data_IF_071195758772
#
_entry.id   IF_071195758772
#
_cell.length_a   1.000
_cell.length_b   1.000
_cell.length_c   1.000
_cell.angle_alpha   90.00
_cell.angle_beta   90.00
_cell.angle_gamma   90.00
#
_symmetry.space_group_name_H-M   'P 1'
#
loop_
_entity.id
_entity.type
_entity.pdbx_description
1 polymer ?
#
# COMPACT_ATOMS: atom_id res chain seq x y z
N UNK A 1 11.92 -20.36 -1.95
CA UNK A 1 12.83 -18.97 -1.07
C UNK A 1 13.25 -18.14 -2.22
N UNK A 2 12.96 -17.19 -3.15
CA UNK A 2 13.63 -16.54 -3.53
C UNK A 2 13.61 -15.35 -2.33
N UNK A 3 14.60 -14.66 -1.63
CA UNK A 3 14.78 -13.55 -1.29
C UNK A 3 15.17 -12.13 -1.64
N UNK A 4 13.85 -11.66 -2.35
CA UNK A 4 13.85 -10.26 -3.03
C UNK A 4 14.83 -9.46 -1.92
N UNK A 5 16.27 -9.08 -1.64
CA UNK A 5 16.58 -8.34 -0.92
C UNK A 5 16.12 -6.65 -0.99
N UNK A 6 15.28 -6.18 -0.11
CA UNK A 6 15.31 -4.90 -0.20
C UNK A 6 16.19 -3.97 -0.60
N UNK A 7 16.78 -4.11 -1.10
CA UNK A 7 18.18 -3.42 -1.83
C UNK A 7 17.85 -2.81 -3.29
N UNK A 8 16.53 -3.44 -3.88
CA UNK A 8 16.41 -3.17 -5.25
C UNK A 8 15.55 -2.20 -5.50
N UNK A 9 14.59 -1.13 -4.41
CA UNK A 9 13.78 -0.27 -4.74
C UNK A 9 14.31 0.86 -4.15
N UNK A 10 14.35 1.73 -5.20
CA UNK A 10 13.92 3.29 -5.23
C UNK A 10 13.30 4.36 -5.05
N UNK A 11 13.27 4.70 -3.43
CA UNK A 11 11.90 4.93 -3.23
C UNK A 11 11.36 6.64 -2.94
N UNK A 12 10.27 7.04 -3.90
CA UNK A 12 9.90 8.14 -3.47
C UNK A 12 8.77 7.94 -1.97
N UNK A 13 8.84 8.33 -1.10
CA UNK A 13 8.40 7.74 0.04
C UNK A 13 7.66 9.32 0.77
N UNK A 14 6.30 9.85 1.13
CA UNK A 14 5.65 10.78 1.42
C UNK A 14 4.87 10.18 2.96
N UNK A 15 4.80 10.20 3.87
CA UNK A 15 4.04 10.00 5.21
C UNK A 15 3.78 11.46 5.52
N UNK A 16 2.41 11.54 5.89
CA UNK A 16 1.88 12.66 6.57
C UNK A 16 0.35 12.85 7.40
N UNK A 17 0.24 13.44 8.20
CA UNK A 17 -1.14 13.22 9.23
C UNK A 17 -2.24 14.30 8.84
N UNK A 18 -3.09 14.16 8.41
CA UNK A 18 -4.40 14.98 8.21
C UNK A 18 -5.50 14.58 8.75
N UNK A 19 -6.21 15.88 8.83
CA UNK A 19 -7.82 15.56 9.46
C UNK A 19 -8.75 15.60 8.73
N UNK A 20 -9.42 15.05 9.08
CA UNK A 20 -10.31 14.91 7.64
C UNK A 20 -12.19 14.26 8.87
N UNK A 21 -12.72 15.15 8.70
CA UNK A 21 -14.22 15.22 9.60
C UNK A 21 -14.13 15.17 11.17
N UNK A 22 -12.36 15.78 11.62
CA UNK A 22 -12.46 15.87 12.66
C UNK A 22 -11.46 14.26 13.29
N UNK A 23 -11.53 13.78 12.28
CA UNK A 23 -10.60 12.65 12.23
C UNK A 23 -9.05 12.71 11.61
N UNK A 24 -7.69 12.46 13.12
CA UNK A 24 -6.45 12.41 12.18
C UNK A 24 -6.58 10.91 11.79
N UNK A 25 -5.86 10.92 10.30
CA UNK A 25 -5.86 9.70 9.89
C UNK A 25 -4.04 10.07 9.46
N UNK A 26 -3.61 8.95 9.37
CA UNK A 26 -2.33 8.69 8.64
C UNK A 26 -2.50 8.12 7.50
N UNK A 27 -1.39 8.92 6.43
CA UNK A 27 -1.51 8.68 5.32
C UNK A 27 -0.10 8.80 4.82
N UNK A 28 0.40 7.21 4.33
CA UNK A 28 1.90 6.80 3.48
C UNK A 28 1.43 6.46 2.20
N UNK A 29 2.17 7.36 1.49
CA UNK A 29 2.46 7.29 -0.23
C UNK A 29 3.78 6.78 -0.39
N UNK A 30 4.06 5.43 -1.06
CA UNK A 30 5.12 4.93 -1.83
C UNK A 30 5.26 4.21 -3.15
N UNK A 31 6.18 4.58 -3.92
CA UNK A 31 6.46 3.98 -5.52
C UNK A 31 7.07 2.97 -5.11
N UNK A 32 7.14 1.67 -6.09
CA UNK A 32 7.83 0.91 -6.08
C UNK A 32 8.51 0.56 -7.69
N UNK A 33 9.62 -0.28 -8.06
CA UNK A 33 10.23 0.08 -9.04
C UNK A 33 10.42 -1.95 -9.08
N UNK A 34 10.78 -2.16 -10.59
CA UNK A 34 10.92 -3.40 -10.63
C UNK A 34 11.74 -3.53 -12.48
N UNK A 35 13.03 -3.99 -11.79
CA UNK A 35 13.63 -4.02 -13.13
C UNK A 35 14.26 -2.30 -13.78
N UNK A 36 14.24 -1.38 -12.61
CA UNK A 36 14.27 -0.01 -12.60
C UNK A 36 13.14 0.48 -13.16
N UNK A 37 12.12 -0.05 -13.51
CA UNK A 37 10.35 0.70 -13.73
C UNK A 37 9.58 0.89 -12.99
N UNK A 38 9.24 2.14 -12.43
CA UNK A 38 8.11 2.22 -11.96
C UNK A 38 6.62 1.23 -12.36
N UNK A 39 6.72 0.46 -11.52
CA UNK A 39 4.94 -0.37 -11.83
C UNK A 39 4.40 -0.87 -10.19
N UNK A 40 4.25 0.41 -9.44
CA UNK A 40 3.33 -0.08 -8.50
C UNK A 40 3.25 1.42 -7.56
N UNK A 41 2.45 1.77 -7.35
CA UNK A 41 1.76 3.03 -6.47
C UNK A 41 1.29 2.11 -5.07
N UNK A 42 1.53 2.29 -3.94
CA UNK A 42 0.70 2.26 -2.76
C UNK A 42 0.12 3.44 -1.73
N UNK A 43 -1.22 3.51 -1.70
CA UNK A 43 -1.51 4.24 -0.48
C UNK A 43 -1.74 3.40 0.62
N UNK A 44 -1.54 4.00 1.89
CA UNK A 44 -1.81 3.30 3.26
C UNK A 44 -2.50 4.85 3.77
N UNK A 45 -3.83 4.44 4.56
CA UNK A 45 -4.52 5.53 5.42
C UNK A 45 -4.89 4.60 6.46
N UNK A 46 -4.68 5.37 7.73
CA UNK A 46 -4.45 4.93 9.07
C UNK A 46 -5.26 5.26 10.08
N UNK A 47 -6.16 5.25 10.58
CA UNK A 47 -6.70 5.92 11.82
C UNK A 47 -5.85 6.14 12.90
N UNK A 48 -5.40 7.58 12.98
CA UNK A 48 -4.16 7.80 14.05
C UNK A 48 -4.65 6.70 15.58
N UNK A 49 -6.38 7.22 16.12
CA UNK A 49 -7.05 6.81 17.22
C UNK A 49 -6.45 5.23 17.38
N UNK A 50 -6.20 4.44 16.58
CA UNK A 50 -5.94 2.84 16.70
C UNK A 50 -4.71 2.35 16.63
N UNK A 51 -3.14 3.52 16.56
CA UNK A 51 -2.29 3.10 16.85
C UNK A 51 -1.57 4.42 17.72
N UNK A 52 -1.44 4.13 19.19
CA UNK A 52 -0.67 4.74 19.81
C UNK A 52 0.31 5.53 19.26
N UNK A 53 0.47 6.75 19.41
CA UNK A 53 1.93 7.79 18.81
C UNK A 53 2.30 7.40 17.14
N UNK A 54 1.30 6.99 15.99
CA UNK A 54 1.69 6.81 15.42
C UNK A 54 2.62 7.90 14.84
N UNK A 55 3.49 7.73 14.27
CA UNK A 55 4.48 8.49 13.91
C UNK A 55 4.70 8.46 12.10
N UNK A 56 5.35 9.55 11.07
CA UNK A 56 6.05 9.20 10.22
C UNK A 56 6.70 8.13 9.84
N UNK A 57 7.42 7.62 10.62
CA UNK A 57 8.62 6.37 10.74
C UNK A 57 7.70 5.38 10.81
N UNK A 58 6.60 5.17 11.61
CA UNK A 58 6.10 3.94 12.05
C UNK A 58 4.71 3.60 10.42
N UNK A 59 4.72 4.98 10.26
CA UNK A 59 4.05 4.95 8.41
C UNK A 59 4.97 4.58 7.24
N UNK A 60 6.13 4.98 7.50
CA UNK A 60 7.15 4.39 6.21
C UNK A 60 7.92 2.96 6.71
N UNK A 61 8.42 2.78 7.99
CA UNK A 61 8.28 1.11 8.05
C UNK A 61 7.58 0.39 7.61
N UNK A 62 7.87 -1.06 7.74
CA UNK A 62 7.00 -2.04 7.82
C UNK A 62 6.05 -1.99 8.69
N UNK A 63 4.58 -1.15 8.00
CA UNK A 63 4.09 -1.09 8.89
C UNK A 63 2.97 -2.32 10.10
N UNK A 64 2.82 -3.23 9.03
CA UNK A 64 2.65 -4.35 9.87
C UNK A 64 3.40 -5.24 10.53
N UNK A 65 4.69 -5.30 10.63
CA UNK A 65 5.68 -5.74 11.35
C UNK A 65 5.26 -5.11 12.67
N UNK A 66 5.24 -3.56 12.61
CA UNK A 66 4.82 -2.50 13.76
C UNK A 66 3.86 -2.77 14.58
N UNK A 67 2.87 -3.42 13.92
CA UNK A 67 0.99 -3.61 14.07
C UNK A 67 1.24 -5.04 15.23
N UNK A 68 2.07 -5.80 14.54
CA UNK A 68 1.95 -7.05 15.30
C UNK A 68 3.73 -7.48 16.39
N UNK A 69 4.56 -6.95 16.06
CA UNK A 69 5.26 -7.23 17.29
C UNK A 69 5.28 -5.82 18.37
N UNK A 70 5.13 -4.77 17.50
CA UNK A 70 5.29 -3.52 18.74
C UNK A 70 3.60 -3.12 19.55
N UNK A 71 2.85 -3.23 18.86
CA UNK A 71 1.34 -3.10 19.00
C UNK A 71 0.53 -3.91 19.75
N UNK A 72 1.06 -5.50 19.15
CA UNK A 72 0.64 -6.46 19.74
C UNK A 72 -1.46 -6.31 19.61
N UNK A 73 -1.84 -5.44 18.22
CA UNK A 73 -3.18 -5.58 17.84
C UNK A 73 -3.04 -6.82 16.43
N UNK A 74 -4.50 -7.43 17.57
CA UNK A 74 -5.14 -8.71 17.14
C UNK A 74 -6.19 -8.50 15.36
N UNK A 75 -5.63 -8.61 14.60
CA UNK A 75 -6.21 -8.47 13.59
C UNK A 75 -7.31 -9.88 13.07
N UNK A 76 -8.52 -9.29 12.74
CA UNK A 76 -9.14 -11.02 12.99
C UNK A 76 -10.11 -10.73 11.22
N UNK A 77 -9.30 -9.87 10.53
CA UNK A 77 -10.06 -9.86 8.88
C UNK A 77 -9.81 -9.08 8.36
N UNK A 78 -9.79 -9.15 6.71
CA UNK A 78 -9.39 -8.27 5.71
C UNK A 78 -10.12 -8.25 4.80
N UNK A 79 -11.05 -7.11 4.12
CA UNK A 79 -11.33 -7.33 3.16
C UNK A 79 -10.53 -6.61 1.76
N UNK A 80 -10.71 -7.40 0.79
CA UNK A 80 -10.05 -7.05 -0.52
C UNK A 80 -11.26 -6.94 -1.84
N UNK A 81 -10.86 -5.90 -2.42
CA UNK A 81 -11.36 -5.47 -3.73
C UNK A 81 -10.64 -5.29 -4.51
N UNK A 82 -10.70 -6.08 -5.55
CA UNK A 82 -9.46 -6.51 -6.99
C UNK A 82 -10.11 -5.40 -8.41
N UNK A 83 -9.80 -4.66 -8.56
CA UNK A 83 -10.63 -4.56 -10.41
C UNK A 83 -9.57 -4.62 -11.12
N UNK A 84 -9.72 -4.59 -12.54
CA UNK A 84 -9.01 -3.91 -13.55
C UNK A 84 -9.24 -2.31 -13.95
N UNK A 85 -8.68 -1.53 -14.11
CA UNK A 85 -9.08 0.22 -14.21
C UNK A 85 -8.05 0.66 -15.28
N UNK A 86 -8.26 1.66 -15.82
CA UNK A 86 -7.80 2.81 -16.55
C UNK A 86 -6.67 3.50 -15.42
N UNK A 87 -5.50 3.98 -15.81
CA UNK A 87 -4.99 5.10 -14.83
C UNK A 87 -5.32 6.61 -14.72
N UNK A 88 -5.30 7.17 -13.91
CA UNK A 88 -5.30 8.62 -13.63
C UNK A 88 -4.65 9.21 -13.47
N UNK A 89 -4.66 10.90 -13.63
CA UNK A 89 -3.35 11.72 -14.56
C UNK A 89 -2.07 11.50 -13.14
N UNK A 90 -2.40 10.82 -12.07
CA UNK A 90 -1.16 10.99 -10.80
C UNK A 90 -0.67 9.96 -11.25
N UNK A 91 -1.23 8.36 -11.35
CA UNK A 91 -0.91 7.59 -11.51
C UNK A 91 -0.43 7.32 -13.13
N UNK A 92 -0.39 8.24 -14.14
CA UNK A 92 0.13 8.29 -15.23
C UNK A 92 1.28 9.26 -15.19
N UNK A 93 1.38 10.23 -14.43
CA UNK A 93 3.03 11.23 -13.59
C UNK A 93 3.61 10.11 -13.48
N UNK A 94 3.14 9.46 -12.08
CA UNK A 94 3.73 8.59 -11.50
C UNK A 94 4.93 6.91 -11.70
N UNK A 95 3.83 6.85 -12.57
CA UNK A 95 4.02 5.30 -13.14
C UNK A 95 4.30 5.59 -14.49
N UNK A 96 4.90 6.60 -15.33
CA UNK A 96 5.31 7.01 -16.38
C UNK A 96 4.52 6.16 -17.76
N UNK A 97 3.39 5.85 -17.62
CA UNK A 97 2.40 5.32 -18.41
C UNK A 97 1.79 6.25 -19.45
N UNK A 98 0.68 5.63 -19.83
CA UNK A 98 -0.12 5.89 -21.19
C UNK A 98 -1.64 6.08 -20.17
N UNK A 99 -2.05 7.42 -20.38
CA UNK A 99 -4.04 6.80 -20.07
C UNK A 99 -4.86 5.68 -20.72
N UNK A 100 -4.08 4.68 -21.58
CA UNK A 100 -5.13 3.62 -22.11
C UNK A 100 -3.98 2.51 -21.52
N UNK A 101 -3.07 2.69 -20.76
CA UNK A 101 -2.67 1.12 -20.03
C UNK A 101 -2.76 0.74 -19.19
N UNK A 102 -3.30 -0.21 -18.64
CA UNK A 102 -4.23 -1.24 -18.07
C UNK A 102 -3.66 -1.16 -16.70
N UNK A 103 -4.16 -0.68 -15.74
CA UNK A 103 -3.96 -1.03 -14.34
C UNK A 103 -4.91 -2.49 -13.50
N UNK A 104 -4.22 -2.98 -12.48
CA UNK A 104 -4.75 -3.38 -11.77
C UNK A 104 -4.51 -2.61 -10.09
N UNK A 105 -6.07 -2.44 -9.98
CA UNK A 105 -6.31 -2.10 -8.17
C UNK A 105 -6.52 -2.93 -7.42
N UNK A 106 -5.95 -2.71 -6.31
CA UNK A 106 -6.26 -3.40 -4.73
C UNK A 106 -6.41 -2.94 -4.08
N UNK A 107 -7.75 -2.79 -3.65
CA UNK A 107 -8.16 -1.84 -2.28
C UNK A 107 -8.13 -3.55 -1.01
N UNK A 108 -7.51 -3.04 0.19
CA UNK A 108 -7.77 -4.09 1.20
C UNK A 108 -8.19 -2.93 2.50
N UNK A 109 -9.22 -3.20 2.93
CA UNK A 109 -9.69 -2.76 4.58
C UNK A 109 -9.38 -3.66 5.60
N UNK A 110 -8.45 -3.67 6.36
CA UNK A 110 -8.18 -4.05 7.65
C UNK A 110 -8.98 -3.87 8.90
N UNK A 111 -9.60 -4.96 9.62
CA UNK A 111 -10.31 -4.45 11.07
C UNK A 111 -9.71 -5.39 12.34
N UNK A 112 -9.43 -4.92 13.34
CA UNK A 112 -9.21 -5.35 14.45
C UNK A 112 -10.40 -6.54 14.67
N UNK A 113 -9.64 -7.25 16.24
CA UNK A 113 -11.07 -8.52 16.60
C UNK A 113 -11.98 -7.35 17.21
N UNK A 114 -11.80 -5.93 18.06
CA UNK A 114 -12.66 -5.16 18.33
C UNK A 114 -13.11 -4.51 17.11
N UNK A 115 -13.28 -4.80 15.73
CA UNK A 115 -14.88 -4.72 15.09
C UNK A 115 -13.60 -2.89 14.63
N UNK A 116 -12.64 -2.14 15.27
CA UNK A 116 -12.12 -1.30 14.42
C UNK A 116 -10.98 -1.28 13.29
N UNK A 117 -11.41 -0.13 12.71
CA UNK A 117 -10.39 -0.11 11.37
C UNK A 117 -9.71 0.18 11.46
N UNK A 118 -8.41 -1.10 11.20
CA UNK A 118 -6.94 -0.80 11.19
C UNK A 118 -6.18 0.12 10.31
N UNK A 119 -6.60 -0.25 8.99
CA UNK A 119 -5.91 0.19 7.89
C UNK A 119 -7.36 0.58 6.63
N UNK A 120 -6.23 0.71 5.60
CA UNK A 120 -6.60 1.09 4.27
C UNK A 120 -5.62 0.70 3.25
N UNK A 121 -5.12 -0.25 2.12
CA UNK A 121 -4.41 0.17 1.62
C UNK A 121 -4.79 -0.15 0.41
N UNK A 122 -4.07 0.57 -0.44
CA UNK A 122 -4.71 0.75 -2.15
C UNK A 122 -3.44 0.77 -3.04
N UNK A 123 -3.23 -0.60 -3.45
CA UNK A 123 -2.42 -0.58 -4.64
C UNK A 123 -2.61 -0.66 -6.43
N UNK A 124 -1.89 0.25 -6.57
CA UNK A 124 -2.15 0.53 -8.51
C UNK A 124 -1.20 -0.11 -9.09
N UNK A 125 -1.47 -1.16 -9.79
CA UNK A 125 -0.27 -1.78 -10.17
C UNK A 125 0.22 -1.77 -11.52
N UNK A 126 0.54 -1.43 -12.31
CA UNK A 126 1.12 -1.23 -13.84
C UNK A 126 1.23 -2.50 -14.46
N UNK A 127 0.35 -3.21 -15.17
CA UNK A 127 -0.01 -4.57 -15.90
C UNK A 127 1.22 -4.20 -17.12
N UNK A 128 2.98 -4.74 -16.84
CA UNK A 128 3.54 -4.71 -17.72
C UNK A 128 3.60 -5.92 -19.02
N UNK A 129 4.21 -5.86 -20.05
CA UNK A 129 3.92 -7.20 -20.87
C UNK A 129 5.66 -8.04 -20.18
N UNK A 130 5.10 -9.12 -19.88
CA UNK A 130 6.02 -10.02 -19.06
C UNK A 130 5.76 -10.11 -17.43
N UNK A 131 5.40 -8.98 -17.12
CA UNK A 131 5.37 -9.17 -15.28
C UNK A 131 4.19 -10.18 -14.94
N UNK A 132 4.64 -11.61 -15.13
CA UNK A 132 3.50 -12.45 -14.82
C UNK A 132 2.85 -12.31 -13.66
N UNK A 133 1.39 -12.88 -13.96
CA UNK A 133 0.27 -13.22 -12.92
C UNK A 133 1.15 -13.38 -11.79
N UNK A 134 1.78 -14.57 -12.19
CA UNK A 134 2.20 -15.20 -10.59
C UNK A 134 3.21 -13.92 -9.51
N UNK A 135 4.22 -13.36 -10.16
CA UNK A 135 4.02 -11.64 -9.45
C UNK A 135 3.02 -10.86 -8.65
N UNK A 136 2.27 -10.90 -9.58
CA UNK A 136 0.98 -9.93 -8.61
C UNK A 136 0.26 -10.96 -7.84
N UNK A 137 0.21 -12.25 -7.79
CA UNK A 137 -0.42 -13.09 -7.15
C UNK A 137 0.52 -13.04 -5.81
N UNK A 138 1.85 -13.52 -6.09
CA UNK A 138 2.72 -13.16 -4.77
C UNK A 138 2.66 -11.85 -3.75
N UNK A 139 2.30 -10.76 -4.60
CA UNK A 139 2.45 -9.44 -4.03
C UNK A 139 0.65 -9.43 -3.56
N UNK A 140 0.07 -9.98 -3.92
CA UNK A 140 -1.18 -10.09 -3.10
C UNK A 140 -1.30 -11.07 -1.89
N UNK A 141 -0.22 -11.98 -1.86
CA UNK A 141 -0.64 -12.91 -0.14
C UNK A 141 0.50 -12.53 0.59
N UNK A 142 1.29 -11.85 0.28
CA UNK A 142 2.03 -10.98 1.48
C UNK A 142 0.84 -9.55 1.99
#
# INVERSE_FOLDING_TARGET
>A
MFLLNDSFFEYDLKASIWTLFGLLIGICFRLRLLHKELYLIEYLKVPVQVIPHLTEEILLSSFYNDIKENFKLKIVGANRKIRADLPNNLEVEYLKCTPTTPMLEVQQVTYLNNGLLLNMFVHVIRMVKGLSLFIVFIMLIK
#
